data_IF_369621332488
#
_entry.id   IF_369621332488
#
_cell.length_a   1.000
_cell.length_b   1.000
_cell.length_c   1.000
_cell.angle_alpha   90.00
_cell.angle_beta   90.00
_cell.angle_gamma   90.00
#
_symmetry.space_group_name_H-M   'P 1'
#
loop_
_entity.id
_entity.type
_entity.pdbx_description
1 polymer ?
#
# COMPACT_ATOMS: atom_id res chain seq x y z
N UNK A 1 18.00 17.90 2.45
CA UNK A 1 17.07 17.98 2.65
C UNK A 1 16.26 16.58 1.66
N UNK A 2 14.79 16.24 2.08
CA UNK A 2 13.74 15.79 1.15
C UNK A 2 12.88 16.64 0.63
N UNK A 3 13.01 16.06 -0.66
CA UNK A 3 11.55 17.02 -1.32
C UNK A 3 10.36 16.25 -1.44
N UNK A 4 9.63 16.65 -0.99
CA UNK A 4 8.00 15.70 -0.84
C UNK A 4 7.08 16.12 -1.64
N UNK A 5 7.14 15.80 -2.83
CA UNK A 5 6.71 15.86 -3.84
C UNK A 5 5.14 15.60 -4.14
N UNK A 6 4.76 14.53 -3.71
CA UNK A 6 3.19 13.83 -3.45
C UNK A 6 3.05 12.67 -2.67
N UNK A 7 1.68 12.68 -2.45
CA UNK A 7 1.13 12.16 -1.68
C UNK A 7 0.05 10.92 -2.00
N UNK A 8 0.13 9.45 -1.35
CA UNK A 8 -0.73 8.32 -2.38
C UNK A 8 -1.69 7.97 -1.21
N UNK A 9 -2.66 8.14 -1.20
CA UNK A 9 -4.25 7.84 -0.72
C UNK A 9 -4.58 6.09 -0.53
N UNK A 10 -3.86 5.08 0.30
CA UNK A 10 -5.24 3.69 0.00
C UNK A 10 -6.16 3.83 0.18
N UNK A 11 -6.26 2.49 0.82
CA UNK A 11 -8.04 2.57 1.08
C UNK A 11 -7.95 3.63 2.73
N UNK A 12 -9.16 4.32 3.10
CA UNK A 12 -9.31 5.15 3.73
C UNK A 12 -8.86 6.40 3.48
N UNK A 13 -8.10 6.70 2.77
CA UNK A 13 -7.47 8.16 2.08
C UNK A 13 -6.32 8.60 3.17
N UNK A 14 -5.81 9.62 2.60
CA UNK A 14 -4.42 10.14 2.82
C UNK A 14 -4.72 10.75 3.94
N UNK A 15 -5.60 10.97 4.97
CA UNK A 15 -6.19 11.43 6.01
C UNK A 15 -6.98 10.67 6.92
N UNK A 16 -7.44 9.64 6.58
CA UNK A 16 -8.16 8.49 6.80
C UNK A 16 -9.28 9.21 7.13
N UNK A 17 -9.71 9.79 5.97
CA UNK A 17 -11.13 10.29 6.78
C UNK A 17 -12.47 9.85 5.49
N UNK A 18 -12.07 8.43 4.74
CA UNK A 18 -13.23 7.77 4.11
C UNK A 18 -13.46 6.56 5.05
N UNK A 19 -14.98 6.39 5.18
CA UNK A 19 -15.05 4.72 5.37
C UNK A 19 -14.76 3.77 4.54
N UNK A 20 -14.13 2.34 5.82
CA UNK A 20 -14.20 1.12 5.13
C UNK A 20 -14.25 0.61 3.56
N UNK A 21 -13.93 0.56 2.88
CA UNK A 21 -13.98 0.48 1.37
C UNK A 21 -13.52 1.38 0.62
N UNK A 22 -13.69 2.59 0.94
CA UNK A 22 -13.71 3.78 0.41
C UNK A 22 -12.35 4.58 0.38
N UNK A 23 -12.21 5.52 -0.36
CA UNK A 23 -10.88 6.39 -0.83
C UNK A 23 -11.24 7.82 -1.21
N UNK A 24 -10.38 8.72 -1.16
CA UNK A 24 -10.28 10.08 -1.72
C UNK A 24 -10.10 10.05 -3.12
N UNK A 25 -10.60 10.97 -3.65
CA UNK A 25 -10.09 10.61 -5.38
C UNK A 25 -8.52 11.51 -5.33
N UNK A 26 -8.26 12.24 -6.46
CA UNK A 26 -6.93 13.57 -6.66
C UNK A 26 -8.03 14.28 -5.76
N UNK A 27 -6.92 14.98 -5.27
CA UNK A 27 -7.16 16.22 -4.49
C UNK A 27 -5.81 16.92 -3.70
N UNK A 28 -6.04 18.19 -3.56
CA UNK A 28 -4.50 19.13 -3.10
C UNK A 28 -4.88 18.90 -1.52
N UNK A 29 -3.93 18.45 -0.74
CA UNK A 29 -4.03 18.51 0.45
C UNK A 29 -3.68 19.59 1.23
N UNK A 30 -4.78 20.56 2.03
CA UNK A 30 -4.89 21.74 2.44
C UNK A 30 -3.52 22.09 3.78
N UNK A 31 -3.37 21.02 4.32
CA UNK A 31 -2.29 21.46 5.49
C UNK A 31 -1.09 21.78 5.11
N UNK A 32 -0.63 20.84 3.64
CA UNK A 32 0.98 20.92 3.33
C UNK A 32 0.70 21.62 1.46
N UNK A 33 -0.46 21.51 0.94
CA UNK A 33 -0.27 22.05 -0.72
C UNK A 33 0.12 21.02 -1.64
N UNK A 34 0.07 19.21 -0.83
CA UNK A 34 0.54 18.39 -1.66
C UNK A 34 -0.14 17.94 -2.53
N UNK A 35 0.32 17.86 -3.61
CA UNK A 35 -0.66 16.60 -4.56
C UNK A 35 -0.98 15.57 -4.11
N UNK A 36 -2.35 14.81 -3.98
CA UNK A 36 -2.60 13.50 -3.01
C UNK A 36 -3.59 12.66 -4.25
N UNK A 37 -2.62 11.44 -4.58
CA UNK A 37 -3.07 10.53 -5.89
C UNK A 37 -3.66 9.37 -5.14
N UNK A 38 -5.27 9.46 -5.16
CA UNK A 38 -5.75 7.99 -4.77
C UNK A 38 -5.34 6.41 -5.67
N UNK A 39 -5.25 5.33 -4.82
CA UNK A 39 -4.65 4.46 -4.91
C UNK A 39 -5.54 3.11 -4.63
N UNK A 40 -6.35 3.38 -4.37
CA UNK A 40 -7.07 2.25 -3.66
C UNK A 40 -7.86 1.61 -4.88
N UNK A 41 -7.34 0.23 -4.84
CA UNK A 41 -8.10 -0.39 -6.15
C UNK A 41 -7.22 -0.28 -7.09
N UNK A 42 -6.18 0.22 -7.39
CA UNK A 42 -5.05 0.01 -8.65
C UNK A 42 -3.72 -0.79 -8.00
N UNK A 43 -3.60 -1.24 -9.28
CA UNK A 43 -2.60 -2.48 -9.50
C UNK A 43 -2.13 -2.10 -11.00
N UNK A 44 -0.82 -2.65 -11.27
CA UNK A 44 -0.47 -3.12 -12.46
C UNK A 44 -0.11 -1.46 -13.12
N UNK A 45 -0.09 -1.21 -14.26
CA UNK A 45 -0.06 -0.02 -15.47
C UNK A 45 -1.06 0.75 -14.77
N UNK A 46 -2.33 0.63 -14.11
CA UNK A 46 -2.64 2.10 -13.51
C UNK A 46 -2.02 2.61 -12.53
N UNK A 47 -1.78 1.37 -11.54
CA UNK A 47 -1.02 2.35 -10.51
C UNK A 47 0.40 3.09 -10.84
N UNK A 48 1.40 2.31 -12.22
CA UNK A 48 2.87 3.06 -12.88
C UNK A 48 2.05 3.95 -13.34
N UNK A 49 1.37 4.16 -13.66
CA UNK A 49 0.85 5.28 -14.73
C UNK A 49 0.68 6.94 -13.75
N UNK A 50 -0.14 6.76 -12.36
CA UNK A 50 0.10 7.48 -10.86
C UNK A 50 1.39 7.80 -10.70
N UNK A 51 2.48 6.57 -10.13
CA UNK A 51 3.80 7.22 -10.30
C UNK A 51 4.42 7.87 -11.20
N UNK A 52 4.20 7.43 -12.26
CA UNK A 52 4.85 8.59 -13.86
C UNK A 52 4.24 9.67 -13.28
N UNK A 53 2.94 10.20 -13.28
CA UNK A 53 2.01 11.46 -13.04
C UNK A 53 2.45 11.96 -12.30
N UNK A 54 2.85 11.60 -11.07
CA UNK A 54 3.01 12.50 -10.01
C UNK A 54 4.18 12.86 -10.08
N UNK A 55 5.49 12.62 -10.74
CA UNK A 55 6.38 13.42 -11.22
C UNK A 55 8.14 12.87 -10.41
N UNK A 56 7.25 11.22 -8.92
CA UNK A 56 8.27 10.91 -8.04
C UNK A 56 9.70 10.03 -8.19
N UNK A 57 10.52 10.25 -7.93
CA UNK A 57 11.33 9.62 -8.40
C UNK A 57 11.77 8.15 -7.11
N UNK A 58 11.20 8.22 -6.38
CA UNK A 58 11.41 7.55 -4.98
C UNK A 58 9.74 7.43 -4.52
N UNK A 59 8.75 6.23 -4.37
CA UNK A 59 7.82 5.78 -3.47
C UNK A 59 8.10 5.85 -1.84
N UNK A 60 7.73 6.43 -1.28
CA UNK A 60 8.25 5.53 0.18
C UNK A 60 6.56 5.12 1.16
N UNK A 61 6.68 3.90 1.43
CA UNK A 61 5.89 3.00 2.01
C UNK A 61 6.01 3.29 3.57
N UNK A 62 5.33 3.95 4.22
CA UNK A 62 5.19 4.08 5.86
C UNK A 62 3.84 4.11 6.52
N UNK A 63 3.42 2.21 6.66
CA UNK A 63 2.02 2.61 7.06
C UNK A 63 2.10 1.35 7.93
N UNK A 64 1.34 1.10 8.61
CA UNK A 64 1.39 0.37 10.31
C UNK A 64 0.19 -0.72 9.71
N UNK A 65 0.86 -1.73 9.73
CA UNK A 65 -0.09 -3.08 9.15
C UNK A 65 -0.55 -3.85 10.17
N UNK A 66 -1.61 -4.71 9.87
CA UNK A 66 -2.40 -5.37 11.16
C UNK A 66 -1.55 -7.11 11.13
N UNK A 67 -0.61 -7.57 11.08
CA UNK A 67 -0.09 -8.64 10.66
C UNK A 67 -0.84 -9.76 10.17
N UNK A 68 -2.24 -9.02 9.49
CA UNK A 68 -3.30 -10.02 9.24
C UNK A 68 -3.35 -10.31 7.51
N UNK A 69 -3.90 -11.18 7.20
CA UNK A 69 -3.67 -11.13 5.38
C UNK A 69 -4.74 -10.18 4.68
N UNK A 70 -6.22 -10.12 5.24
CA UNK A 70 -7.33 -9.52 4.58
C UNK A 70 -6.82 -8.06 5.44
N UNK A 71 -5.82 -7.76 5.73
CA UNK A 71 -5.82 -6.27 5.93
C UNK A 71 -5.32 -5.90 4.75
N UNK A 72 -5.54 -4.80 3.97
CA UNK A 72 -5.11 -4.42 2.70
C UNK A 72 -3.92 -3.81 2.56
N UNK A 73 -3.31 -2.96 3.47
CA UNK A 73 -2.06 -2.71 3.23
C UNK A 73 -0.60 -3.15 2.76
N UNK A 74 -0.80 -4.49 2.87
CA UNK A 74 0.41 -4.78 2.89
C UNK A 74 0.43 -5.59 1.14
N UNK A 75 -1.32 -5.55 0.62
CA UNK A 75 -1.74 -5.62 -0.15
C UNK A 75 -0.99 -4.66 -1.61
N UNK A 76 -1.35 -3.42 -0.76
CA UNK A 76 -1.18 -1.93 -1.31
C UNK A 76 0.37 -2.16 -1.31
N UNK A 77 0.76 -2.36 -0.70
CA UNK A 77 2.34 -2.43 -0.80
C UNK A 77 2.58 -3.35 -1.90
N UNK A 78 2.23 -4.61 -2.14
CA UNK A 78 2.23 -5.44 -2.96
C UNK A 78 2.20 -4.64 -4.72
N UNK A 79 1.08 -4.09 -4.42
CA UNK A 79 0.99 -3.91 -5.67
C UNK A 79 1.91 -2.48 -6.13
N UNK A 80 2.13 -1.57 -5.25
CA UNK A 80 2.90 -0.82 -5.19
C UNK A 80 4.34 -0.73 -5.55
N UNK A 81 5.10 -2.21 -4.95
CA UNK A 81 6.26 -2.72 -5.50
C UNK A 81 6.01 -2.97 -7.00
N UNK A 82 5.03 -3.98 -7.29
CA UNK A 82 4.76 -3.81 -9.23
C UNK A 82 4.82 -2.70 -9.63
N UNK A 83 3.92 -1.83 -9.52
CA UNK A 83 3.70 -0.71 -10.39
C UNK A 83 5.22 0.43 -10.07
N UNK A 84 5.91 0.03 -9.25
CA UNK A 84 7.14 0.79 -9.13
C UNK A 84 8.47 0.06 -10.19
N UNK A 85 8.47 -1.34 -10.16
CA UNK A 85 9.37 -1.33 -11.28
C UNK A 85 9.00 -1.06 -12.49
N UNK A 86 6.99 -1.16 -12.70
CA UNK A 86 7.03 -0.75 -14.02
C UNK A 86 7.06 0.88 -14.54
N UNK A 87 7.23 1.28 -13.63
CA UNK A 87 7.23 2.86 -13.90
C UNK A 87 9.10 3.29 -13.79
N UNK A 88 9.43 2.16 -13.57
CA UNK A 88 10.98 2.86 -13.52
C UNK A 88 11.78 3.51 -11.81
N UNK A 89 10.92 3.52 -10.62
CA UNK A 89 10.63 4.15 -9.60
C UNK A 89 11.81 3.51 -8.33
N UNK A 90 12.00 3.91 -7.76
CA UNK A 90 12.59 3.46 -6.57
C UNK A 90 10.99 3.28 -5.40
N UNK A 91 11.43 1.95 -4.54
CA UNK A 91 10.68 1.81 -3.44
C UNK A 91 11.71 1.77 -2.15
N UNK A 92 10.98 2.19 -1.21
CA UNK A 92 11.51 2.51 0.41
C UNK A 92 10.53 1.74 1.08
N UNK A 93 10.75 0.51 1.86
CA UNK A 93 9.79 0.51 2.90
C UNK A 93 10.45 1.08 4.13
N UNK A 94 9.67 2.20 5.09
CA UNK A 94 10.17 2.26 6.39
C UNK A 94 9.86 1.44 7.37
N UNK A 95 10.00 0.17 7.47
CA UNK A 95 9.75 -0.93 8.49
C UNK A 95 8.88 -0.55 9.62
N UNK A 96 7.44 -1.04 10.15
CA UNK A 96 7.39 -1.09 11.43
C UNK A 96 6.94 -2.42 11.41
N UNK A 97 6.89 -2.35 13.14
CA UNK A 97 6.32 -3.81 13.90
C UNK A 97 5.52 -4.54 13.07
N UNK A 98 5.15 -5.91 13.72
CA UNK A 98 3.75 -6.88 13.52
C UNK A 98 3.07 -6.48 14.83
N UNK A 99 2.29 -6.12 14.80
CA UNK A 99 1.23 -6.19 15.97
C UNK A 99 0.84 -7.11 16.89
N UNK A 100 0.91 -8.19 15.88
CA UNK A 100 0.38 -9.88 16.59
C UNK A 100 2.17 -10.14 16.50
N UNK A 101 2.77 -9.67 16.84
CA UNK A 101 4.11 -10.71 17.22
C UNK A 101 5.03 -10.68 16.53
N UNK A 102 4.14 -11.16 15.35
CA UNK A 102 5.32 -11.80 14.23
C UNK A 102 6.23 -12.80 14.49
N UNK A 103 5.87 -14.05 15.77
CA UNK A 103 6.23 -15.13 15.78
C UNK A 103 6.16 -16.32 15.42
N UNK A 104 5.00 -16.25 14.76
CA UNK A 104 4.54 -17.89 13.85
C UNK A 104 3.73 -17.15 12.78
N UNK A 105 3.74 -17.90 11.92
CA UNK A 105 2.16 -18.12 10.68
C UNK A 105 1.37 -19.24 11.14
N UNK A 106 -0.28 -18.50 11.44
CA UNK A 106 -1.00 -19.18 11.68
C UNK A 106 -2.23 -19.03 11.17
N UNK A 107 -2.97 -20.23 10.89
CA UNK A 107 -4.18 -20.20 9.54
C UNK A 107 -4.07 -20.95 8.45
N UNK A 108 -5.04 -21.54 7.95
CA UNK A 108 -5.01 -21.62 6.51
C UNK A 108 -3.86 -20.50 5.04
N UNK A 109 -3.44 -20.86 4.58
CA UNK A 109 -2.83 -20.23 3.78
C UNK A 109 -3.52 -19.91 2.39
N UNK A 110 -3.68 -19.00 1.98
CA UNK A 110 -4.35 -18.79 0.68
C UNK A 110 -4.37 -19.93 -0.44
N UNK A 111 -5.29 -20.16 -1.22
CA UNK A 111 -5.76 -21.00 -2.20
C UNK A 111 -5.73 -19.98 -3.66
N UNK A 112 -4.97 -19.71 -4.63
CA UNK A 112 -4.77 -18.77 -5.39
C UNK A 112 -5.89 -18.84 -6.11
N UNK A 113 -6.99 -20.15 -5.96
CA UNK A 113 -8.07 -19.71 -7.06
C UNK A 113 -9.19 -19.42 -5.94
N UNK A 114 -8.42 -18.53 -4.49
CA UNK A 114 -9.81 -17.75 -4.12
C UNK A 114 -8.70 -16.08 -3.79
N UNK A 115 -8.35 -15.57 -4.52
CA UNK A 115 -6.68 -14.38 -4.90
C UNK A 115 -8.11 -13.40 -4.93
N UNK A 116 -7.76 -12.54 -3.83
CA UNK A 116 -8.59 -10.92 -4.09
C UNK A 116 -7.72 -10.29 -3.64
N UNK A 117 -8.04 -8.95 -3.47
CA UNK A 117 -7.10 -7.58 -3.05
C UNK A 117 -7.01 -7.34 -1.80
N UNK A 118 -8.46 -8.49 -1.04
CA UNK A 118 -7.77 -8.84 0.59
C UNK A 118 -6.57 -10.32 0.43
N UNK A 119 -6.22 -10.44 -0.15
CA UNK A 119 -5.05 -11.85 -0.46
C UNK A 119 -4.67 -12.02 -1.45
N UNK A 120 -3.64 -11.25 -1.98
CA UNK A 120 -3.11 -11.82 -3.44
C UNK A 120 -2.22 -13.17 -3.56
N UNK A 121 -1.75 -12.97 -2.45
CA UNK A 121 -0.51 -14.32 -2.59
C UNK A 121 -0.73 -15.13 -1.10
N UNK A 122 0.12 -16.63 -1.73
CA UNK A 122 0.29 -17.46 -0.91
C UNK A 122 1.07 -17.51 0.46
N UNK A 123 0.11 -16.50 1.34
CA UNK A 123 0.50 -16.58 2.71
C UNK A 123 -0.20 -17.08 3.81
N UNK A 124 -0.09 -17.00 4.88
CA UNK A 124 -1.13 -17.56 6.05
C UNK A 124 -1.69 -16.22 6.27
N UNK A 125 -3.01 -17.14 7.23
CA UNK A 125 -3.94 -16.17 7.53
C UNK A 125 -3.54 -14.64 8.46
N UNK A 126 -2.43 -15.55 9.45
CA UNK A 126 -1.69 -14.13 9.94
C UNK A 126 -0.23 -14.82 10.30
N UNK A 127 0.09 -13.78 8.75
CA UNK A 127 1.76 -14.40 8.08
C UNK A 127 2.67 -14.09 9.07
N UNK A 128 3.01 -13.26 10.40
CA UNK A 128 3.98 -13.72 10.95
C UNK A 128 5.38 -12.66 10.59
N UNK A 129 5.24 -12.08 9.60
CA UNK A 129 6.33 -11.08 9.21
C UNK A 129 6.16 -9.66 9.28
N UNK A 130 6.71 -8.62 9.57
CA UNK A 130 6.69 -6.92 8.92
C UNK A 130 6.37 -6.97 7.74
N UNK A 131 5.85 -5.92 7.34
CA UNK A 131 5.54 -5.54 6.10
C UNK A 131 6.88 -5.76 4.97
N UNK A 132 8.00 -5.29 5.23
CA UNK A 132 9.16 -5.14 4.42
C UNK A 132 9.14 -7.01 3.54
#
# INVERSE_FOLDING_TARGET
>A
RVNLTAVFGPEHGFRGTAQAGGSEGRYDDPATGLPVYDTYLKSGQDLADIFTASGVDTVVFDIQDAGARFYTYTWTLYDCMEAAALAGKRLVVLDRPNPVTGRAALGPVLDPAFATFVGRREIAQAHGMTVA
#
